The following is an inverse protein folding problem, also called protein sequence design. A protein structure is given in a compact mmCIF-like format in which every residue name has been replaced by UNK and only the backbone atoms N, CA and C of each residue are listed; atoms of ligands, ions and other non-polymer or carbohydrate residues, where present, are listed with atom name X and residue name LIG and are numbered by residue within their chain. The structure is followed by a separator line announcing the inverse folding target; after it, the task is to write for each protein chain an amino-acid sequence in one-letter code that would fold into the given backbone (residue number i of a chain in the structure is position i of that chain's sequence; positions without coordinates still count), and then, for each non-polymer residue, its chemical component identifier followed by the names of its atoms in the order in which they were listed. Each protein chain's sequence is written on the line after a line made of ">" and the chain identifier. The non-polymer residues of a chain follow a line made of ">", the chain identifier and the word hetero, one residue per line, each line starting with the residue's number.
data_IF_387752797278
#
_entry.id   IF_387752797278
#
_cell.length_a   1.000
_cell.length_b   1.000
_cell.length_c   1.000
_cell.angle_alpha   90.00
_cell.angle_beta   90.00
_cell.angle_gamma   90.00
#
_symmetry.space_group_name_H-M   'P 1'
#
loop_
_entity.id
_entity.type
_entity.pdbx_description
1 polymer ?
#
# COMPACT_ATOMS: atom_id res chain seq x y z
N UNK A 1 -6.01 -15.46 27.88
CA UNK A 1 -4.82 -15.72 28.32
C UNK A 1 -4.27 -16.02 29.57
N UNK A 2 -3.93 -17.12 29.76
CA UNK A 2 -3.16 -16.94 31.72
C UNK A 2 -2.74 -16.14 31.51
N UNK A 3 -2.39 -15.34 32.91
CA UNK A 3 -1.67 -14.99 33.65
C UNK A 3 -0.33 -15.24 33.59
N UNK A 4 0.68 -14.77 32.78
CA UNK A 4 2.32 -15.49 32.77
C UNK A 4 2.74 -15.24 34.25
N UNK A 5 3.32 -16.29 34.62
CA UNK A 5 3.80 -16.23 35.60
C UNK A 5 5.18 -15.21 36.43
N UNK A 6 5.34 -14.59 37.49
CA UNK A 6 6.08 -13.62 37.99
C UNK A 6 7.35 -14.63 38.13
N UNK A 7 8.81 -13.67 37.41
CA UNK A 7 9.95 -13.93 37.53
C UNK A 7 10.19 -13.54 38.99
N UNK A 8 11.16 -14.66 39.58
CA UNK A 8 11.80 -14.38 40.96
C UNK A 8 12.49 -13.69 41.27
N UNK A 9 11.92 -12.62 42.69
CA UNK A 9 13.06 -11.12 42.60
C UNK A 9 14.73 -11.07 42.50
N UNK A 10 15.01 -12.42 42.91
CA UNK A 10 16.41 -12.88 43.26
C UNK A 10 16.73 -12.96 41.48
N UNK A 11 16.32 -13.12 40.80
CA UNK A 11 16.34 -13.77 39.69
C UNK A 11 16.63 -12.22 38.69
N UNK A 12 15.43 -11.36 38.82
CA UNK A 12 15.53 -10.15 38.01
C UNK A 12 16.38 -9.18 38.32
N UNK A 13 17.33 -9.32 39.59
CA UNK A 13 18.35 -8.57 39.83
C UNK A 13 19.72 -8.89 38.68
N UNK A 14 19.91 -9.97 37.99
CA UNK A 14 20.21 -10.83 37.70
C UNK A 14 20.19 -10.47 35.62
N UNK A 15 19.17 -10.16 35.82
CA UNK A 15 18.68 -10.48 34.27
C UNK A 15 18.44 -8.52 33.67
N UNK A 16 19.05 -8.52 32.49
CA UNK A 16 19.46 -7.40 31.99
C UNK A 16 18.25 -7.26 30.25
N UNK A 17 17.44 -6.76 30.54
CA UNK A 17 15.89 -6.31 29.70
C UNK A 17 16.30 -5.72 28.69
N UNK A 18 16.25 -5.53 27.52
CA UNK A 18 16.43 -4.98 26.14
C UNK A 18 15.94 -3.64 26.53
N UNK A 19 16.52 -2.72 26.19
CA UNK A 19 15.84 -0.83 25.65
C UNK A 19 14.88 -1.03 24.86
N UNK A 20 13.53 -0.49 25.56
CA UNK A 20 12.37 -0.13 24.15
C UNK A 20 13.08 0.58 23.49
N UNK A 21 12.88 0.22 21.76
CA UNK A 21 13.44 0.94 20.92
C UNK A 21 12.28 1.80 20.45
N UNK A 22 12.11 3.34 20.19
CA UNK A 22 11.05 4.02 18.96
C UNK A 22 10.76 3.69 18.14
N UNK A 23 9.72 3.94 17.32
CA UNK A 23 9.37 3.63 16.43
C UNK A 23 10.09 3.88 15.01
N UNK A 24 10.35 5.68 15.18
CA UNK A 24 11.66 6.54 14.42
C UNK A 24 12.82 6.10 14.71
N UNK A 25 13.49 5.14 15.16
CA UNK A 25 15.04 5.23 16.16
C UNK A 25 15.58 4.39 15.04
N UNK A 26 16.74 4.60 14.82
CA UNK A 26 17.85 3.88 14.04
C UNK A 26 17.71 4.84 12.10
N UNK A 27 18.52 4.11 11.28
CA UNK A 27 18.58 4.83 10.14
C UNK A 27 17.21 4.98 9.31
N UNK A 28 16.43 3.63 9.59
CA UNK A 28 14.73 3.73 8.83
C UNK A 28 13.65 4.66 9.30
N UNK A 29 14.31 5.12 10.62
CA UNK A 29 13.81 6.16 11.31
C UNK A 29 13.48 7.36 10.34
N UNK A 30 14.64 7.61 9.73
CA UNK A 30 14.27 8.87 8.61
C UNK A 30 13.78 9.46 7.45
N UNK A 31 13.22 7.86 7.22
CA UNK A 31 11.99 7.53 6.17
C UNK A 31 10.69 6.99 7.05
N UNK A 32 10.19 7.28 8.19
CA UNK A 32 9.41 7.03 9.35
C UNK A 32 8.71 8.26 9.26
N UNK A 33 7.14 7.50 8.71
CA UNK A 33 6.43 8.34 9.09
C UNK A 33 5.27 7.68 10.02
N UNK A 34 4.16 8.56 10.76
CA UNK A 34 3.44 7.84 11.47
C UNK A 34 2.11 7.83 10.78
N UNK A 35 1.56 6.32 10.53
CA UNK A 35 0.15 6.16 9.43
C UNK A 35 -1.17 7.19 10.42
N UNK A 36 -1.80 7.87 9.85
CA UNK A 36 -2.81 7.60 10.14
C UNK A 36 -3.93 6.57 10.67
N UNK A 37 -3.73 5.75 10.84
CA UNK A 37 -4.01 4.59 10.30
C UNK A 37 -4.31 4.13 12.23
N UNK A 38 -2.66 4.87 12.72
CA UNK A 38 -2.22 4.22 14.41
C UNK A 38 -2.77 5.03 15.45
N UNK A 39 -3.35 6.24 14.79
CA UNK A 39 -4.35 7.06 15.79
C UNK A 39 -5.87 6.29 15.72
N UNK A 40 -6.08 5.50 14.74
CA UNK A 40 -7.40 4.82 15.05
C UNK A 40 -7.90 3.93 15.52
N UNK A 41 -8.73 3.80 16.46
CA UNK A 41 -9.17 1.92 16.58
C UNK A 41 -9.53 1.29 15.54
N UNK A 42 -8.86 0.16 15.80
CA UNK A 42 -8.80 -0.77 14.01
C UNK A 42 -8.24 -1.94 14.27
N UNK A 43 -8.02 -2.92 13.49
CA UNK A 43 -6.95 -3.62 13.51
C UNK A 43 -5.99 -2.92 12.33
N UNK A 44 -4.58 -3.58 13.29
CA UNK A 44 -3.07 -2.66 12.81
C UNK A 44 -2.40 -4.11 12.75
N UNK A 45 -1.02 -3.60 11.84
CA UNK A 45 -0.19 -3.91 11.41
C UNK A 45 1.34 -3.49 12.80
N UNK A 46 2.03 -4.58 12.24
CA UNK A 46 3.15 -4.16 13.42
C UNK A 46 4.10 -2.81 13.07
N UNK A 47 4.18 -2.34 11.79
CA UNK A 47 4.48 -1.58 11.10
C UNK A 47 3.65 -0.07 11.40
N UNK A 48 2.45 -0.48 11.72
CA UNK A 48 1.27 0.77 12.04
C UNK A 48 1.70 1.34 13.21
N UNK A 49 1.27 -0.16 14.01
CA UNK A 49 1.72 0.33 15.72
C UNK A 49 3.16 0.65 16.01
N UNK A 50 4.44 0.01 15.68
CA UNK A 50 5.40 -0.03 15.99
C UNK A 50 6.37 0.76 15.22
N UNK A 51 5.97 1.21 14.00
CA UNK A 51 7.50 1.82 12.75
C UNK A 51 8.20 1.02 12.46
N UNK A 52 9.20 1.32 12.92
CA UNK A 52 10.86 0.61 12.58
C UNK A 52 11.41 -0.08 13.91
N UNK A 53 11.02 0.27 15.09
CA UNK A 53 11.25 -0.08 16.84
C UNK A 53 11.35 -1.69 16.69
N UNK A 54 12.24 -1.65 17.54
CA UNK A 54 13.10 -2.68 18.03
C UNK A 54 13.77 -3.87 17.24
N UNK A 55 14.02 -3.65 16.07
CA UNK A 55 14.73 -5.09 15.11
C UNK A 55 16.00 -4.68 15.18
N UNK A 56 16.75 -5.30 16.34
CA UNK A 56 17.54 -5.68 16.66
C UNK A 56 17.82 -7.05 17.75
N UNK A 57 19.26 -7.44 17.48
CA UNK A 57 19.25 -8.47 18.72
C UNK A 57 19.85 -8.25 19.95
N UNK A 58 19.86 -8.54 21.00
CA UNK A 58 20.43 -8.15 22.59
C UNK A 58 20.45 -9.90 23.31
N UNK A 59 21.80 -9.63 23.82
CA UNK A 59 22.03 -10.77 24.18
C UNK A 59 21.26 -10.95 25.86
N UNK A 60 20.91 -11.92 26.60
CA UNK A 60 19.83 -11.93 27.65
C UNK A 60 20.50 -13.26 28.51
N UNK A 61 20.74 -13.07 29.74
CA UNK A 61 20.54 -14.30 30.64
C UNK A 61 21.74 -15.07 30.07
N UNK A 62 23.25 -14.32 29.95
CA UNK A 62 24.33 -15.04 29.46
C UNK A 62 24.85 -15.44 30.56
N UNK A 63 25.38 -16.56 31.04
CA UNK A 63 25.85 -17.15 32.13
C UNK A 63 25.09 -16.52 33.33
N UNK A 64 23.69 -17.07 33.16
CA UNK A 64 22.72 -16.97 34.61
C UNK A 64 22.64 -15.00 34.51
N UNK A 65 23.26 -14.32 34.03
CA UNK A 65 23.08 -12.87 34.14
C UNK A 65 23.68 -12.49 35.31
N UNK A 66 24.17 -12.99 36.24
CA UNK A 66 24.93 -11.78 36.87
C UNK A 66 26.30 -12.52 37.04
N UNK A 67 26.37 -13.67 36.39
CA UNK A 67 28.46 -13.81 35.89
C UNK A 67 29.03 -13.15 35.07
N UNK A 68 28.03 -12.93 33.89
CA UNK A 68 28.34 -12.07 32.13
C UNK A 68 29.31 -11.21 31.93
N UNK A 69 30.33 -10.89 32.67
CA UNK A 69 31.57 -9.99 32.68
C UNK A 69 32.63 -10.12 32.58
N UNK A 70 32.42 -11.09 32.24
CA UNK A 70 33.65 -12.10 32.50
C UNK A 70 34.58 -13.30 30.66
N UNK A 71 33.97 -13.66 30.09
CA UNK A 71 33.80 -15.07 29.70
C UNK A 71 33.86 -15.34 27.77
N UNK A 72 32.79 -14.32 27.43
CA UNK A 72 32.67 -14.31 25.80
C UNK A 72 32.62 -13.57 25.25
N UNK A 73 33.85 -12.27 24.60
CA UNK A 73 33.26 -11.47 23.56
C UNK A 73 32.76 -11.18 22.08
N UNK A 74 32.92 -12.98 21.75
CA UNK A 74 32.42 -13.02 20.44
C UNK A 74 30.93 -13.33 20.74
N UNK A 75 30.15 -13.60 21.02
CA UNK A 75 28.75 -13.32 21.13
C UNK A 75 28.46 -11.76 21.22
N UNK A 76 29.09 -11.17 21.69
CA UNK A 76 28.61 -9.29 21.39
C UNK A 76 29.38 -8.70 19.99
N UNK A 77 30.10 -9.33 19.59
CA UNK A 77 30.97 -9.27 17.86
C UNK A 77 29.99 -9.52 17.31
N UNK A 78 29.53 -10.66 16.95
CA UNK A 78 28.52 -11.61 16.21
C UNK A 78 27.03 -10.74 16.47
N UNK A 79 26.44 -10.74 17.33
CA UNK A 79 25.17 -9.99 18.15
C UNK A 79 25.04 -8.66 16.77
N UNK A 80 26.79 -7.51 16.95
CA UNK A 80 26.79 -6.30 16.55
C UNK A 80 26.62 -6.33 15.01
N UNK A 81 27.41 -7.55 14.27
CA UNK A 81 27.35 -7.61 13.03
C UNK A 81 25.84 -7.85 12.76
N UNK A 82 25.42 -8.88 13.70
CA UNK A 82 23.96 -9.07 12.93
C UNK A 82 23.09 -8.21 13.28
N UNK A 83 23.64 -7.28 14.04
CA UNK A 83 22.48 -5.84 14.14
C UNK A 83 22.76 -4.69 13.06
N UNK A 84 24.21 -4.35 12.79
CA UNK A 84 24.50 -3.55 11.98
C UNK A 84 23.57 -4.39 10.36
N UNK A 85 23.75 -5.66 9.99
CA UNK A 85 22.74 -6.29 9.07
C UNK A 85 21.32 -5.26 8.95
N UNK A 86 20.73 -6.41 10.67
CA UNK A 86 19.41 -5.41 10.90
C UNK A 86 18.79 -4.15 10.12
N UNK A 87 20.28 -3.51 10.85
CA UNK A 87 19.94 -2.23 10.45
C UNK A 87 20.14 -1.84 9.08
N UNK A 88 21.09 -2.16 8.16
CA UNK A 88 20.50 -2.37 6.68
C UNK A 88 19.39 -2.64 6.18
N UNK A 89 18.76 -3.62 6.35
CA UNK A 89 17.83 -4.36 5.74
C UNK A 89 16.82 -2.94 6.28
N UNK A 90 16.87 -3.07 7.70
CA UNK A 90 15.49 -2.04 8.11
C UNK A 90 15.73 -0.60 7.22
N UNK A 91 16.19 -0.09 7.24
CA UNK A 91 17.09 1.07 6.39
C UNK A 91 16.43 0.91 4.48
N UNK A 92 16.78 -0.26 4.28
CA UNK A 92 16.10 -0.44 2.66
C UNK A 92 14.58 -0.78 2.79
N UNK A 93 13.97 -1.24 3.92
CA UNK A 93 12.43 -1.33 3.69
C UNK A 93 11.71 -0.35 4.06
N UNK A 94 12.55 0.81 5.12
CA UNK A 94 12.28 2.12 5.53
C UNK A 94 12.05 2.98 4.19
N UNK A 95 13.23 2.76 3.04
CA UNK A 95 13.21 3.82 2.38
C UNK A 95 12.29 2.68 1.01
N UNK A 96 11.88 1.88 0.89
CA UNK A 96 10.83 1.31 0.12
C UNK A 96 9.53 1.63 0.46
N UNK A 97 8.76 1.49 1.52
CA UNK A 97 8.16 2.05 2.72
C UNK A 97 7.65 3.24 2.30
N UNK A 98 8.65 4.17 2.46
CA UNK A 98 8.46 5.62 2.37
C UNK A 98 8.37 6.15 1.05
N UNK A 99 8.83 5.29 -0.23
CA UNK A 99 8.32 5.44 -1.22
C UNK A 99 7.40 5.59 -1.89
N UNK A 100 7.05 3.88 -1.68
CA UNK A 100 5.72 3.21 -1.59
C UNK A 100 4.59 4.24 -0.82
N UNK A 101 4.23 4.26 -0.30
CA UNK A 101 3.32 5.47 0.00
C UNK A 101 3.19 7.01 0.33
N UNK A 102 4.58 7.74 -0.21
CA UNK A 102 4.25 8.44 -0.50
C UNK A 102 4.03 8.52 -2.18
N UNK A 103 4.22 7.40 -3.06
CA UNK A 103 3.76 7.22 -4.54
C UNK A 103 2.21 7.23 -4.60
N UNK A 104 1.09 6.72 -3.45
CA UNK A 104 -0.17 6.43 -3.41
C UNK A 104 -0.56 7.75 -2.76
N UNK A 105 0.11 8.73 -2.56
CA UNK A 105 -0.26 10.58 -2.01
C UNK A 105 -0.25 11.20 -2.70
N UNK A 106 -1.03 11.26 -4.12
CA UNK A 106 -0.84 12.48 -4.83
C UNK A 106 -0.65 13.76 -4.77
N UNK A 107 -1.37 13.72 -4.04
CA UNK A 107 -1.15 15.50 -3.41
C UNK A 107 0.00 16.36 -3.04
N UNK A 108 0.55 15.15 -2.25
CA UNK A 108 1.84 15.64 -1.33
C UNK A 108 3.05 15.05 -2.28
N UNK A 109 2.48 14.48 -3.26
CA UNK A 109 4.11 13.99 -4.34
C UNK A 109 3.97 15.18 -5.42
N UNK A 110 2.90 15.59 -5.83
CA UNK A 110 3.35 16.80 -7.46
C UNK A 110 2.33 17.92 -6.98
N UNK A 111 1.51 18.13 -5.52
CA UNK A 111 1.60 19.79 -5.65
C UNK A 111 2.52 20.64 -6.25
N UNK A 112 3.32 20.31 -6.20
CA UNK A 112 4.88 21.64 -6.69
C UNK A 112 4.02 21.57 -8.12
N UNK A 113 3.96 20.54 -8.92
CA UNK A 113 3.93 20.76 -10.41
C UNK A 113 2.19 21.10 -10.94
N UNK A 114 1.64 21.65 -9.81
CA UNK A 114 0.34 22.13 -9.99
C UNK A 114 -0.15 23.71 -10.72
N UNK A 115 1.03 24.39 -10.72
CA UNK A 115 1.01 25.82 -11.17
C UNK A 115 1.93 25.18 -12.51
N UNK A 116 2.20 24.23 -12.67
CA UNK A 116 2.92 24.12 -14.30
C UNK A 116 1.62 22.90 -15.13
N UNK A 117 1.00 22.58 -14.61
CA UNK A 117 -0.20 22.22 -15.37
C UNK A 117 -1.42 23.08 -15.59
N UNK A 118 -1.57 23.97 -14.51
CA UNK A 118 -2.42 25.02 -14.85
C UNK A 118 -2.44 25.93 -15.54
N UNK A 119 -1.27 26.31 -15.85
CA UNK A 119 -0.35 27.18 -16.93
C UNK A 119 -0.40 26.61 -18.40
N UNK A 120 0.18 25.54 -18.69
CA UNK A 120 0.11 24.41 -19.72
C UNK A 120 -1.00 24.12 -19.99
N UNK A 121 -1.82 23.94 -19.44
CA UNK A 121 -3.41 23.88 -19.61
C UNK A 121 -4.24 24.94 -20.22
N UNK A 122 -4.07 25.73 -19.64
CA UNK A 122 -4.72 27.46 -20.34
C UNK A 122 -4.17 27.76 -21.33
N UNK A 123 -2.68 27.57 -21.46
CA UNK A 123 -1.95 28.16 -22.81
C UNK A 123 -2.37 27.39 -23.51
N UNK A 124 -2.21 25.78 -23.49
CA UNK A 124 -3.08 24.85 -24.78
C UNK A 124 -4.49 25.24 -24.64
N UNK A 125 -5.16 25.36 -24.12
CA UNK A 125 -6.55 25.55 -24.36
C UNK A 125 -6.83 26.78 -24.93
N UNK A 126 -5.98 27.81 -24.80
CA UNK A 126 -5.74 29.07 -25.62
C UNK A 126 -5.18 29.32 -26.84
N UNK A 127 -4.41 28.63 -27.25
CA UNK A 127 -4.15 28.73 -28.46
C UNK A 127 -4.50 27.27 -29.65
N UNK A 128 -5.26 25.96 -28.93
CA UNK A 128 -5.88 25.38 -29.63
C UNK A 128 -7.48 25.26 -29.43
N UNK A 129 -7.73 25.15 -28.64
CA UNK A 129 -9.31 24.91 -28.41
C UNK A 129 -10.10 26.39 -29.35
N UNK A 130 -9.63 27.53 -28.18
CA UNK A 130 -10.48 28.48 -28.75
C UNK A 130 -10.43 29.03 -30.11
N UNK A 131 -8.92 28.43 -31.14
CA UNK A 131 -8.65 28.70 -32.55
C UNK A 131 -9.56 27.69 -33.13
N UNK A 132 -8.88 26.24 -33.21
CA UNK A 132 -9.70 25.02 -33.56
C UNK A 132 -11.14 24.73 -33.27
N UNK A 133 -11.25 24.54 -32.29
CA UNK A 133 -12.93 24.52 -31.67
C UNK A 133 -13.84 25.14 -32.35
N UNK A 134 -13.53 26.56 -32.51
CA UNK A 134 -14.56 27.39 -33.47
C UNK A 134 -14.59 26.85 -34.57
N UNK A 135 -12.76 26.81 -35.24
CA UNK A 135 -12.97 26.08 -37.14
C UNK A 135 -14.07 24.26 -36.64
N UNK A 136 -13.72 24.10 -35.90
CA UNK A 136 -14.44 22.61 -35.99
C UNK A 136 -15.97 22.95 -35.43
N UNK A 137 -16.40 23.65 -34.44
CA UNK A 137 -17.63 24.00 -34.35
C UNK A 137 -18.58 24.42 -35.67
N UNK A 138 -18.27 24.92 -36.53
CA UNK A 138 -18.14 25.80 -37.82
C UNK A 138 -18.52 24.82 -38.74
N UNK A 139 -17.49 23.40 -38.89
CA UNK A 139 -17.52 22.51 -39.66
C UNK A 139 -18.89 21.43 -38.81
N UNK A 140 -18.43 21.07 -38.04
CA UNK A 140 -19.63 20.39 -37.12
C UNK A 140 -21.51 20.69 -37.68
N UNK A 141 -21.51 22.37 -37.54
CA UNK A 141 -22.37 23.12 -37.55
C UNK A 141 -23.01 22.87 -39.01
N UNK A 142 -21.88 22.93 -40.10
CA UNK A 142 -22.26 22.84 -41.43
C UNK A 142 -22.65 21.35 -42.00
N UNK A 143 -21.70 20.39 -41.63
CA UNK A 143 -22.15 19.12 -41.43
C UNK A 143 -23.83 18.75 -40.92
N UNK A 144 -24.07 19.45 -39.86
CA UNK A 144 -25.60 19.21 -38.94
C UNK A 144 -26.34 20.11 -40.10
N UNK A 145 -26.00 20.83 -40.58
CA UNK A 145 -27.09 21.77 -41.73
C UNK A 145 -27.24 21.07 -43.35
N UNK A 146 -26.39 20.69 -43.45
CA UNK A 146 -26.36 19.44 -44.59
C UNK A 146 -27.01 18.35 -44.53
N UNK A 147 -26.88 17.65 -43.40
CA UNK A 147 -27.17 16.04 -43.47
C UNK A 147 -29.24 16.49 -42.59
N UNK A 148 -29.41 17.64 -42.26
CA UNK A 148 -30.74 17.90 -41.73
C UNK A 148 -31.44 18.05 -42.34
N UNK A 149 -30.58 18.65 -44.25
CA UNK A 149 -31.59 17.92 -45.58
C UNK A 149 -32.06 17.02 -45.90
N UNK A 150 -31.19 16.10 -44.98
CA UNK A 150 -31.16 14.27 -46.02
C UNK A 150 -32.47 13.45 -45.12
N UNK A 151 -32.66 14.20 -43.93
CA UNK A 151 -33.92 13.70 -43.29
C UNK A 151 -33.48 12.89 -42.30
N UNK A 152 -31.89 11.98 -42.09
CA UNK A 152 -31.31 11.53 -40.95
C UNK A 152 -31.35 12.25 -39.65
N UNK A 153 -32.55 12.25 -39.47
CA UNK A 153 -32.29 13.48 -37.89
C UNK A 153 -31.58 12.36 -36.67
N UNK A 154 -31.78 10.95 -36.20
CA UNK A 154 -30.95 10.26 -35.41
C UNK A 154 -29.96 10.33 -35.36
N UNK A 155 -28.82 10.60 -36.54
CA UNK A 155 -27.89 10.56 -36.58
C UNK A 155 -26.88 11.78 -36.68
N UNK A 156 -27.71 12.76 -36.60
CA UNK A 156 -27.39 14.12 -36.34
C UNK A 156 -27.99 14.11 -35.14
N UNK A 157 -28.76 14.17 -34.54
CA UNK A 157 -28.73 14.12 -32.96
C UNK A 157 -27.92 13.49 -32.60
N UNK A 158 -27.05 12.25 -32.64
CA UNK A 158 -26.58 11.66 -32.06
C UNK A 158 -24.80 12.44 -32.05
N UNK A 159 -24.55 13.24 -33.05
CA UNK A 159 -23.55 13.72 -33.42
C UNK A 159 -23.37 14.91 -32.99
N UNK A 160 -24.61 15.66 -32.72
CA UNK A 160 -24.82 17.23 -31.92
C UNK A 160 -24.66 16.58 -30.18
N UNK A 161 -25.22 15.67 -29.93
CA UNK A 161 -24.90 15.60 -28.65
C UNK A 161 -23.61 15.01 -28.08
N UNK A 162 -23.27 14.51 -28.96
CA UNK A 162 -21.77 14.11 -28.74
C UNK A 162 -20.84 15.05 -28.38
N UNK A 163 -20.75 15.96 -29.65
CA UNK A 163 -20.21 17.20 -29.92
C UNK A 163 -20.35 18.21 -28.54
N UNK A 164 -21.69 18.41 -28.00
CA UNK A 164 -22.12 19.42 -26.74
C UNK A 164 -21.48 18.69 -25.94
N UNK A 165 -21.22 17.18 -25.32
CA UNK A 165 -20.88 16.59 -24.60
C UNK A 165 -19.37 17.07 -24.15
N UNK A 166 -18.24 16.79 -25.61
CA UNK A 166 -16.62 17.33 -25.60
C UNK A 166 -16.79 18.43 -25.38
N UNK A 167 -17.62 19.30 -25.78
CA UNK A 167 -17.26 20.81 -25.47
C UNK A 167 -17.65 21.52 -24.16
N UNK A 168 -18.34 20.74 -23.83
CA UNK A 168 -18.89 20.73 -21.96
C UNK A 168 -17.52 20.36 -21.68
N UNK A 169 -17.07 19.08 -21.49
CA UNK A 169 -15.88 18.33 -20.70
C UNK A 169 -14.48 19.31 -21.19
N UNK A 170 -14.55 19.48 -21.65
CA UNK A 170 -12.88 19.99 -22.57
C UNK A 170 -13.06 21.52 -21.72
N UNK A 171 -13.97 22.40 -21.89
CA UNK A 171 -14.62 23.63 -21.14
C UNK A 171 -14.34 23.33 -19.50
N UNK A 172 -14.98 22.39 -19.32
CA UNK A 172 -14.75 21.93 -17.62
C UNK A 172 -13.22 21.71 -17.25
N UNK A 173 -12.50 21.03 -18.10
CA UNK A 173 -10.89 20.52 -18.01
C UNK A 173 -10.37 21.94 -17.92
N UNK A 174 -10.81 22.82 -18.80
CA UNK A 174 -10.23 23.98 -18.94
C UNK A 174 -10.10 25.47 -18.15
N UNK A 175 -11.25 24.95 -17.60
CA UNK A 175 -11.65 25.99 -16.62
C UNK A 175 -11.49 25.83 -14.86
N UNK A 176 -10.99 24.33 -14.73
CA UNK A 176 -10.68 23.80 -13.85
C UNK A 176 -9.37 22.89 -13.60
N UNK A 177 -8.39 23.14 -14.25
CA UNK A 177 -7.03 22.13 -14.65
C UNK A 177 -7.00 21.15 -13.41
N UNK A 178 -6.70 21.96 -11.81
CA UNK A 178 -5.90 21.28 -11.04
C UNK A 178 -6.69 20.38 -10.51
N UNK A 179 -8.51 20.56 -10.31
CA UNK A 179 -8.89 19.69 -9.51
C UNK A 179 -9.66 18.82 -10.69
N UNK A 180 -9.59 18.85 -12.19
CA UNK A 180 -9.50 17.61 -12.82
C UNK A 180 -8.36 16.83 -12.18
N UNK A 181 -7.38 17.25 -12.88
CA UNK A 181 -6.38 16.37 -12.37
C UNK A 181 -6.34 15.74 -11.01
N UNK A 182 -6.75 16.53 -9.81
CA UNK A 182 -6.60 16.16 -8.72
C UNK A 182 -8.09 14.77 -8.65
N UNK A 183 -9.30 15.08 -9.22
CA UNK A 183 -10.24 13.65 -9.65
C UNK A 183 -9.47 12.87 -10.30
N UNK A 184 -8.86 12.76 -11.39
CA UNK A 184 -8.09 11.93 -11.98
C UNK A 184 -7.39 11.25 -11.52
N UNK A 185 -6.31 11.64 -10.61
CA UNK A 185 -5.03 11.03 -9.37
C UNK A 185 -6.61 10.62 -8.41
N UNK A 186 -7.25 10.82 -7.86
CA UNK A 186 -8.36 10.11 -7.13
C UNK A 186 -8.67 8.47 -7.81
N UNK A 187 -9.36 9.02 -8.93
CA UNK A 187 -9.76 7.66 -9.41
C UNK A 187 -9.06 6.95 -9.88
N UNK A 188 -7.46 7.11 -10.27
CA UNK A 188 -6.50 6.21 -10.32
C UNK A 188 -6.06 5.57 -8.49
N UNK A 189 -6.08 6.09 -7.46
CA UNK A 189 -5.55 5.82 -6.37
C UNK A 189 -7.01 4.47 -5.98
N UNK A 190 -8.13 4.88 -6.16
CA UNK A 190 -9.28 4.02 -6.10
C UNK A 190 -9.14 2.31 -6.82
N UNK A 191 -8.96 2.56 -8.44
CA UNK A 191 -8.60 1.47 -9.37
C UNK A 191 -7.69 0.68 -8.93
N UNK A 192 -6.59 1.43 -8.29
CA UNK A 192 -5.34 0.42 -8.05
C UNK A 192 -5.93 -0.05 -6.89
N UNK A 193 -6.57 0.42 -5.57
CA UNK A 193 -7.19 -0.37 -4.37
C UNK A 193 -7.69 -1.18 -4.76
N UNK A 194 -8.95 -1.26 -5.56
CA UNK A 194 -9.79 -2.38 -5.83
C UNK A 194 -8.25 -3.74 -5.95
N UNK A 195 -7.60 -3.50 -7.16
CA UNK A 195 -6.49 -4.31 -7.65
C UNK A 195 -5.48 -4.75 -6.52
N UNK A 196 -5.23 -3.60 -5.79
CA UNK A 196 -4.30 -4.33 -4.21
C UNK A 196 -5.32 -4.69 -3.65
N UNK A 197 -6.85 -4.94 -3.65
CA UNK A 197 -7.62 -5.87 -2.37
C UNK A 197 -7.95 -7.59 -3.11
N UNK A 198 -7.66 -7.17 -4.32
CA UNK A 198 -7.55 -8.40 -5.43
C UNK A 198 -6.76 -9.11 -4.94
N UNK A 199 -5.25 -8.91 -5.40
CA UNK A 199 -4.26 -9.23 -5.35
C UNK A 199 -2.63 -9.05 -4.47
N UNK A 200 -3.17 -7.80 -3.25
CA UNK A 200 -2.32 -7.61 -2.54
C UNK A 200 -2.79 -7.77 -1.16
N UNK A 201 -2.22 -7.30 0.29
CA UNK A 201 -2.74 -7.95 1.71
C UNK A 201 -4.39 -6.57 1.66
N UNK A 202 -5.48 -7.75 1.91
CA UNK A 202 -6.92 -7.24 2.14
C UNK A 202 -6.96 -6.62 3.83
N UNK A 203 -7.98 -5.66 3.25
CA UNK A 203 -8.58 -5.55 4.93
C UNK A 203 -9.01 -6.17 5.76
N UNK A 204 -8.75 -6.35 6.84
CA UNK A 204 -9.10 -7.03 7.95
C UNK A 204 -10.21 -6.69 8.43
N UNK A 205 -11.23 -6.71 8.04
CA UNK A 205 -12.18 -6.12 9.01
C UNK A 205 -12.83 -7.40 10.16
N UNK A 206 -13.26 -6.86 10.64
CA UNK A 206 -13.68 -8.04 11.94
C UNK A 206 -15.33 -7.68 11.60
N UNK A 207 -16.15 -9.13 12.00
CA UNK A 207 -17.45 -8.59 12.15
C UNK A 207 -18.40 -7.64 13.58
N UNK A 208 -19.39 -7.28 13.92
CA UNK A 208 -20.02 -6.15 14.24
C UNK A 208 -19.50 -6.43 16.21
N UNK A 209 -20.06 -7.58 16.00
CA UNK A 209 -20.03 -8.69 17.19
C UNK A 209 -18.64 -9.32 18.12
N UNK A 210 -17.55 -8.84 16.95
CA UNK A 210 -16.32 -9.38 17.79
C UNK A 210 -15.59 -7.81 18.26
N UNK A 211 -16.03 -6.30 17.86
CA UNK A 211 -15.37 -5.20 18.16
C UNK A 211 -14.95 -5.47 19.69
N UNK A 212 -13.45 -4.90 20.06
CA UNK A 212 -13.41 -4.45 21.22
C UNK A 212 -14.12 -3.19 21.64
N UNK A 213 -14.34 -3.13 22.92
CA UNK A 213 -15.35 -1.97 23.56
C UNK A 213 -17.01 -1.52 22.72
N UNK A 214 -17.27 -2.23 21.69
CA UNK A 214 -18.63 -2.45 21.10
C UNK A 214 -18.74 -1.03 20.34
N UNK A 215 -17.51 -0.36 20.25
CA UNK A 215 -17.74 0.50 18.62
C UNK A 215 -18.02 0.01 17.61
N UNK A 216 -18.29 -0.05 16.54
CA UNK A 216 -18.42 -0.46 14.92
C UNK A 216 -17.20 -0.55 14.27
N UNK A 217 -16.58 1.06 14.52
CA UNK A 217 -15.32 1.84 13.89
C UNK A 217 -14.39 0.65 14.86
N UNK A 218 -13.84 -0.06 15.70
CA UNK A 218 -13.14 -0.28 15.93
C UNK A 218 -12.70 -1.78 15.46
N UNK A 219 -13.39 -2.03 14.34
CA UNK A 219 -13.90 -3.57 14.02
C UNK A 219 -12.89 -3.18 12.09
N UNK A 220 -13.05 -1.74 11.80
CA UNK A 220 -13.06 -1.86 10.71
C UNK A 220 -11.49 -1.55 10.28
N UNK A 221 -11.04 -1.93 9.17
CA UNK A 221 -9.35 -1.84 9.10
C UNK A 221 -9.61 -0.16 8.21
N UNK A 222 -8.81 0.70 8.71
CA UNK A 222 -8.70 2.08 8.28
C UNK A 222 -7.00 2.12 7.90
N UNK A 223 -6.28 1.38 7.37
CA UNK A 223 -5.37 1.42 6.52
C UNK A 223 -5.09 1.46 5.51
N UNK A 224 -4.90 2.37 4.54
CA UNK A 224 -4.82 1.97 2.51
C UNK A 224 -4.09 1.65 2.51
N UNK A 225 -4.66 0.56 0.92
CA UNK A 225 -3.41 -0.09 0.39
C UNK A 225 -1.93 -0.12 0.74
N UNK A 226 -1.71 0.65 0.13
CA UNK A 226 0.00 1.19 0.74
C UNK A 226 0.77 0.71 2.07
N UNK A 227 -0.39 1.78 2.75
CA UNK A 227 0.14 1.01 4.25
C UNK A 227 -0.38 -0.27 5.11
N UNK A 228 -1.17 -0.95 4.50
CA UNK A 228 -1.20 -2.72 4.66
C UNK A 228 0.36 -3.00 3.47
N UNK A 229 0.32 -3.05 2.83
CA UNK A 229 1.60 -3.63 1.61
C UNK A 229 3.02 -2.71 2.68
N UNK A 230 3.31 -1.52 3.26
CA UNK A 230 4.02 -1.67 4.33
C UNK A 230 4.28 -2.32 5.59
N UNK A 231 3.08 -2.77 6.33
CA UNK A 231 2.89 -3.66 6.95
C UNK A 231 3.23 -5.08 6.48
N UNK A 232 2.82 -5.45 5.84
CA UNK A 232 3.40 -6.89 5.22
C UNK A 232 4.67 -7.37 4.77
N UNK A 233 5.13 -6.09 4.02
CA UNK A 233 6.57 -6.22 4.14
C UNK A 233 7.22 -5.96 5.25
N UNK A 234 7.39 -5.27 6.05
CA UNK A 234 7.98 -5.12 7.27
C UNK A 234 7.63 -6.22 8.23
N UNK A 235 6.73 -7.33 8.08
CA UNK A 235 6.60 -8.18 9.33
C UNK A 235 7.02 -9.86 8.08
N UNK A 236 7.02 -9.51 7.25
CA UNK A 236 8.05 -10.73 6.43
C UNK A 236 9.43 -10.47 6.37
N UNK A 237 9.67 -8.87 5.69
CA UNK A 237 10.81 -8.90 5.20
C UNK A 237 11.95 -9.15 6.91
N UNK A 238 11.15 -8.05 7.72
CA UNK A 238 11.86 -8.17 9.06
C UNK A 238 11.98 -8.62 9.88
N UNK A 239 10.36 -8.38 10.91
CA UNK A 239 9.77 -9.29 11.54
C UNK A 239 9.87 -10.91 12.22
N UNK A 240 9.18 -11.18 10.76
CA UNK A 240 10.05 -13.05 10.59
C UNK A 240 11.89 -13.01 10.66
N UNK A 241 12.06 -12.59 10.05
CA UNK A 241 13.55 -12.74 10.06
C UNK A 241 14.44 -12.44 11.96
N UNK A 242 13.93 -11.29 12.19
CA UNK A 242 14.27 -10.95 13.33
C UNK A 242 13.82 -12.28 14.51
N UNK A 243 12.71 -12.85 14.52
CA UNK A 243 12.17 -14.10 14.88
C UNK A 243 12.99 -15.58 14.76
N UNK A 244 13.49 -15.25 13.93
CA UNK A 244 14.55 -16.27 13.11
C UNK A 244 15.74 -16.89 14.30
N UNK A 245 16.53 -15.06 14.40
CA UNK A 245 17.22 -14.76 15.05
C UNK A 245 17.32 -14.46 16.78
N UNK A 246 16.29 -14.89 17.14
CA UNK A 246 15.75 -14.39 18.54
C UNK A 246 14.94 -15.72 19.29
N UNK A 247 14.22 -16.47 18.42
CA UNK A 247 13.63 -17.79 18.34
C UNK A 247 14.31 -19.10 17.69
N UNK A 248 15.10 -19.09 16.56
CA UNK A 248 15.96 -19.74 16.35
C UNK A 248 14.61 -19.92 14.94
N UNK A 249 13.57 -20.00 14.83
CA UNK A 249 12.61 -20.07 13.96
C UNK A 249 11.11 -18.77 13.33
N UNK A 250 11.08 -18.60 12.95
CA UNK A 250 10.03 -17.74 12.57
C UNK A 250 8.06 -18.66 13.33
N UNK A 251 8.28 -19.97 12.80
CA UNK A 251 6.91 -20.72 12.58
C UNK A 251 7.07 -21.97 13.72
N UNK A 252 7.96 -21.62 14.50
CA UNK A 252 8.43 -22.32 15.62
C UNK A 252 6.52 -22.33 16.74
N UNK A 253 5.98 -22.81 17.43
CA UNK A 253 4.88 -23.04 18.40
C UNK A 253 5.80 -21.99 19.19
N UNK A 254 6.61 -21.35 19.65
CA UNK A 254 6.91 -20.76 20.66
C UNK A 254 7.47 -19.44 19.89
N UNK A 255 7.56 -19.34 18.66
CA UNK A 255 7.58 -17.60 18.01
C UNK A 255 5.84 -17.35 17.61
N UNK A 256 5.10 -17.72 17.18
CA UNK A 256 3.90 -17.96 17.29
C UNK A 256 3.06 -17.69 18.42
N UNK A 257 3.71 -18.21 19.26
CA UNK A 257 2.68 -17.77 21.07
C UNK A 257 3.63 -17.02 21.95
N UNK A 258 5.13 -16.78 21.76
CA UNK A 258 5.79 -15.52 22.29
C UNK A 258 6.07 -14.38 21.36
N UNK A 259 6.53 -14.40 20.35
CA UNK A 259 7.60 -13.89 19.58
C UNK A 259 6.63 -12.04 19.35
N UNK A 260 5.39 -11.92 19.66
CA UNK A 260 4.68 -11.02 19.09
C UNK A 260 4.81 -10.33 21.15
N UNK A 261 4.97 -10.66 21.71
CA UNK A 261 5.11 -10.42 23.20
C UNK A 261 6.50 -10.21 23.81
N UNK A 262 6.86 -10.34 23.03
CA UNK A 262 8.49 -10.24 23.17
C UNK A 262 8.89 -9.00 22.42
N UNK A 263 8.22 -9.02 21.02
CA UNK A 263 8.42 -7.59 20.58
C UNK A 263 7.69 -6.37 20.83
N UNK A 264 6.69 -6.77 21.17
CA UNK A 264 5.69 -5.46 21.66
C UNK A 264 6.64 -5.07 23.13
N UNK A 265 7.40 -5.87 23.97
CA UNK A 265 8.48 -5.29 25.42
C UNK A 265 9.33 -5.04 24.97
N UNK A 266 10.24 -5.08 23.25
CA UNK A 266 11.04 -4.57 23.13
C UNK A 266 10.92 -3.42 22.05
N UNK A 267 10.15 -2.47 22.02
CA UNK A 267 8.96 -1.55 21.11
C UNK A 267 8.44 -0.89 21.58
N UNK A 268 8.37 0.25 21.42
CA UNK A 268 7.38 1.74 21.92
C UNK A 268 6.86 1.42 21.21
N UNK A 269 5.34 1.44 20.75
CA UNK A 269 4.01 2.21 20.20
C UNK A 269 4.37 3.54 19.64
N UNK A 270 3.63 3.67 18.22
CA UNK A 270 3.97 5.34 17.65
C UNK A 270 3.37 5.90 19.44
N UNK A 271 2.08 5.01 19.62
CA UNK A 271 1.14 5.98 20.90
C UNK A 271 2.08 6.16 22.45
N UNK A 272 2.69 4.99 22.23
CA UNK A 272 4.06 5.20 23.84
C UNK A 272 4.87 6.27 24.06
N UNK A 273 5.70 6.05 22.40
CA UNK A 273 6.37 7.04 22.16
C UNK A 273 5.76 9.20 22.32
N UNK A 274 5.03 9.11 21.62
CA UNK A 274 3.82 10.32 22.22
C UNK A 274 3.66 10.63 23.52
N UNK A 275 3.48 9.84 24.36
CA UNK A 275 3.21 10.11 25.75
C UNK A 275 4.33 9.76 25.99
N UNK A 276 5.41 9.51 25.78
CA UNK A 276 6.91 10.00 26.75
C UNK A 276 7.43 11.16 26.52
N UNK A 277 7.13 11.47 24.74
CA UNK A 277 7.66 12.85 23.96
C UNK A 277 6.73 13.72 25.05
N UNK A 278 5.47 13.75 25.51
CA UNK A 278 4.54 14.69 26.20
C UNK A 278 4.88 14.79 27.37
N UNK A 279 5.27 13.60 28.12
CA UNK A 279 5.46 13.64 29.50
C UNK A 279 6.67 12.47 29.92
N UNK A 280 7.53 13.49 29.92
CA UNK A 280 9.04 12.53 30.12
C UNK A 280 9.41 11.86 31.04
N UNK A 281 8.42 12.12 32.78
CA UNK A 281 8.33 11.72 33.97
C UNK A 281 7.55 9.98 33.44
N UNK A 282 7.02 9.51 32.71
CA UNK A 282 6.38 8.45 32.70
C UNK A 282 7.15 7.30 31.74
N UNK A 283 8.63 7.54 31.35
CA UNK A 283 9.75 6.95 30.84
C UNK A 283 9.95 5.45 31.77
N UNK A 284 10.39 5.98 33.10
CA UNK A 284 11.00 4.96 33.66
C UNK A 284 9.85 3.91 34.01
N UNK A 285 8.90 4.02 34.69
CA UNK A 285 7.79 3.18 34.34
C UNK A 285 7.28 2.59 33.19
N UNK A 286 7.51 3.02 32.06
CA UNK A 286 7.07 2.89 30.97
C UNK A 286 7.80 1.77 30.76
N UNK A 287 9.41 1.89 30.95
CA UNK A 287 10.66 1.04 30.50
C UNK A 287 10.39 -0.19 31.66
N UNK A 288 10.18 -0.27 32.86
CA UNK A 288 10.02 -0.94 33.76
C UNK A 288 8.75 -2.21 33.30
N UNK A 289 8.01 -1.53 33.21
CA UNK A 289 6.81 -2.48 32.82
C UNK A 289 7.31 -3.52 31.40
N UNK A 290 7.63 -2.91 30.32
CA UNK A 290 8.14 -3.35 29.17
C UNK A 290 9.84 -4.54 29.53
N UNK A 291 10.36 -3.91 30.49
CA UNK A 291 11.46 -4.87 31.38
C UNK A 291 10.78 -6.11 31.81
N UNK A 292 9.85 -6.16 32.95
CA UNK A 292 9.04 -6.73 32.96
C UNK A 292 8.18 -7.80 32.38
N UNK A 293 7.82 -7.92 31.31
CA UNK A 293 7.30 -8.44 30.62
C UNK A 293 7.73 -9.17 29.64
N UNK A 294 9.12 -8.42 29.17
CA UNK A 294 10.17 -9.09 28.43
C UNK A 294 10.33 -10.40 29.24
N UNK A 295 10.89 -10.40 30.79
CA UNK A 295 11.68 -10.74 31.85
C UNK A 295 10.24 -12.30 32.05
N UNK A 296 9.13 -11.91 31.89
CA UNK A 296 7.84 -12.88 32.25
C UNK A 296 8.07 -14.11 31.29
N UNK A 297 7.63 -13.16 29.90
CA UNK A 297 7.74 -13.77 28.30
C UNK A 297 9.43 -14.52 28.43
N UNK A 298 10.38 -14.25 28.45
CA UNK A 298 11.37 -15.11 28.63
C UNK A 298 11.93 -16.08 29.53
N UNK A 299 10.77 -15.93 30.69
CA UNK A 299 11.26 -17.14 31.83
C UNK A 299 9.78 -18.12 31.56
N UNK A 300 8.77 -18.18 30.68
CA UNK A 300 8.00 -18.93 29.98
C UNK A 300 8.87 -19.72 29.00
N UNK A 301 9.35 -18.94 28.05
CA UNK A 301 10.22 -19.72 26.92
C UNK A 301 11.22 -20.80 27.37
N UNK A 302 11.70 -19.74 28.70
CA UNK A 302 13.01 -21.28 29.46
C UNK A 302 12.19 -22.64 29.86
N UNK A 303 11.37 -21.94 30.39
CA UNK A 303 10.47 -23.45 30.91
C UNK A 303 9.50 -24.55 29.81
N UNK A 304 9.31 -24.24 28.54
CA UNK A 304 8.15 -24.55 27.74
C UNK A 304 9.39 -25.01 26.58
N UNK A 305 10.29 -24.18 26.23
CA UNK A 305 11.09 -24.28 25.18
C UNK A 305 12.49 -23.74 25.43
N UNK A 306 13.36 -24.76 25.94
CA UNK A 306 14.76 -24.52 26.51
C UNK A 306 15.67 -24.00 25.16
N UNK A 307 15.41 -24.83 24.00
CA UNK A 307 16.24 -24.62 22.54
C UNK A 307 15.69 -23.02 22.34
N UNK A 308 14.42 -22.44 22.21
CA UNK A 308 14.46 -21.25 21.70
C UNK A 308 14.67 -20.23 23.08
N UNK A 309 15.02 -20.56 23.83
CA UNK A 309 15.45 -19.93 24.88
C UNK A 309 17.43 -19.67 25.00
N UNK A 310 18.05 -20.94 24.39
CA UNK A 310 19.30 -20.52 23.84
C UNK A 310 19.54 -19.91 22.58
N UNK A 311 18.60 -19.35 21.55
CA UNK A 311 18.49 -18.44 20.79
C UNK A 311 18.09 -17.02 21.42
N UNK A 312 17.11 -16.71 22.08
CA UNK A 312 16.87 -16.13 23.02
C UNK A 312 18.52 -15.31 23.55
N UNK A 313 18.73 -15.97 24.31
CA UNK A 313 19.95 -15.77 25.51
C UNK A 313 21.00 -15.03 24.34
N UNK A 314 21.19 -15.45 22.90
CA UNK A 314 22.29 -15.50 22.11
C UNK A 314 23.52 -16.19 22.44
N UNK A 315 23.09 -17.24 22.42
CA UNK A 315 24.15 -18.30 22.37
C UNK A 315 24.52 -19.05 21.25
N UNK A 316 23.63 -18.66 20.41
CA UNK A 316 23.17 -19.66 19.05
C UNK A 316 23.69 -18.00 17.96
N UNK A 317 24.92 -17.65 18.20
CA UNK A 317 25.22 -16.22 17.70
C UNK A 317 25.56 -16.62 16.14
N UNK A 318 26.14 -17.63 15.26
CA UNK A 318 26.16 -17.55 13.73
C UNK A 318 24.87 -17.61 13.44
N UNK A 319 23.95 -18.03 14.08
CA UNK A 319 22.73 -18.02 13.31
C UNK A 319 21.92 -17.04 13.28
N UNK A 320 22.13 -15.85 14.46
CA UNK A 320 21.73 -14.44 14.34
C UNK A 320 22.33 -13.42 12.67
N UNK A 321 23.81 -14.12 12.28
CA UNK A 321 24.43 -13.28 11.46
C UNK A 321 23.62 -13.76 10.40
N UNK A 322 23.30 -15.37 10.28
CA UNK A 322 22.20 -15.62 9.21
C UNK A 322 21.18 -15.23 9.02
N UNK A 323 20.75 -14.88 9.88
CA UNK A 323 18.74 -14.38 10.53
C UNK A 323 19.58 -12.89 9.65
N UNK A 324 20.20 -12.14 9.78
CA UNK A 324 20.89 -10.47 9.57
C UNK A 324 21.22 -10.38 8.11
N UNK A 325 21.98 -11.50 7.71
CA UNK A 325 22.25 -11.71 6.18
C UNK A 325 21.01 -12.07 5.58
N UNK A 326 20.48 -13.05 5.79
CA UNK A 326 19.02 -13.07 5.09
C UNK A 326 18.04 -11.95 4.59
N UNK A 327 17.93 -11.15 5.72
CA UNK A 327 16.86 -9.61 6.18
C UNK A 327 18.01 -9.05 4.92
N UNK A 328 18.42 -8.78 4.93
CA UNK A 328 19.52 -8.10 3.97
C UNK A 328 18.90 -8.12 2.27
N UNK A 329 19.47 -9.47 2.68
CA UNK A 329 18.80 -9.89 0.69
C UNK A 329 17.48 -10.01 0.55
N UNK A 330 16.75 -10.72 1.36
CA UNK A 330 15.24 -10.35 1.08
C UNK A 330 14.78 -9.02 1.17
N UNK A 331 15.04 -7.90 2.05
CA UNK A 331 14.93 -6.09 1.46
C UNK A 331 15.60 -6.37 0.59
N UNK A 332 16.86 -6.08 -0.38
CA UNK A 332 17.12 -5.77 -1.09
C UNK A 332 16.35 -6.19 -2.53
N UNK A 333 15.86 -7.63 -2.50
CA UNK A 333 15.36 -8.13 -3.54
C UNK A 333 13.39 -7.45 -3.52
N UNK A 334 13.05 -7.55 -2.53
CA UNK A 334 11.47 -7.10 -2.16
C UNK A 334 12.31 -5.52 -2.64
N UNK A 335 12.69 -4.47 -2.16
CA UNK A 335 13.20 -3.64 -2.56
C UNK A 335 12.89 -3.09 -4.07
N UNK A 336 13.58 -3.97 -4.88
CA UNK A 336 14.05 -3.61 -6.43
C UNK A 336 12.98 -4.06 -7.24
N UNK A 337 11.93 -5.03 -6.29
CA UNK A 337 10.60 -5.18 -7.04
C UNK A 337 9.45 -3.83 -6.91
N UNK A 338 9.55 -3.65 -5.39
CA UNK A 338 8.46 -2.63 -4.61
C UNK A 338 8.89 -1.13 -5.72
N UNK A 339 10.42 -0.87 -5.40
CA UNK A 339 10.42 0.73 -6.05
C UNK A 339 10.20 0.49 -7.99
N UNK A 340 10.38 -0.65 -8.44
CA UNK A 340 10.09 -0.69 -9.98
C UNK A 340 8.60 -0.41 -9.62
N UNK A 341 7.53 -1.19 -8.86
CA UNK A 341 5.87 -0.78 -8.70
C UNK A 341 5.58 0.38 -8.51
N UNK A 342 6.26 1.28 -7.38
CA UNK A 342 6.19 2.60 -7.03
C UNK A 342 6.39 3.32 -8.23
N UNK A 343 7.33 3.42 -9.25
CA UNK A 343 7.87 4.11 -9.92
C UNK A 343 6.57 4.20 -11.50
N UNK A 344 6.03 2.88 -11.61
CA UNK A 344 5.19 2.62 -12.87
C UNK A 344 3.93 3.26 -12.02
N UNK A 345 3.28 2.97 -10.95
CA UNK A 345 2.55 4.05 -10.23
C UNK A 345 2.70 5.85 -10.53
N UNK A 346 3.65 5.55 -10.04
CA UNK A 346 4.54 7.24 -10.05
C UNK A 346 4.21 8.18 -11.73
N UNK A 347 4.71 6.91 -12.54
CA UNK A 347 4.34 7.48 -14.37
C UNK A 347 3.12 7.26 -14.52
N UNK A 348 2.59 6.25 -13.86
CA UNK A 348 0.59 6.50 -14.49
C UNK A 348 0.23 7.36 -13.78
N UNK A 349 0.15 8.04 -12.65
CA UNK A 349 0.02 9.59 -12.26
C UNK A 349 0.48 10.32 -13.25
N UNK A 350 1.54 10.50 -14.04
CA UNK A 350 2.52 11.66 -14.67
C UNK A 350 1.63 11.59 -15.87
N UNK A 351 1.39 10.25 -16.04
CA UNK A 351 0.61 10.32 -17.43
C UNK A 351 -1.05 10.83 -17.88
N UNK A 352 -1.57 10.69 -16.74
CA UNK A 352 -2.97 11.38 -16.15
C UNK A 352 -2.68 12.72 -16.15
N UNK A 353 -1.92 13.39 -15.78
CA UNK A 353 -1.83 14.28 -15.79
C UNK A 353 -1.33 15.18 -16.87
N UNK A 354 -0.59 14.72 -17.54
CA UNK A 354 -0.39 15.34 -19.18
C UNK A 354 -1.65 14.96 -20.00
N UNK A 355 -2.11 13.80 -19.62
CA UNK A 355 -3.52 14.05 -20.47
C UNK A 355 -4.92 14.70 -20.24
N UNK A 356 -4.76 15.50 -18.93
CA UNK A 356 -5.58 16.66 -18.86
C UNK A 356 -5.11 18.16 -19.40
N UNK A 357 -3.73 18.19 -19.31
CA UNK A 357 -2.83 19.22 -20.36
C UNK A 357 -3.25 19.12 -21.87
N UNK A 358 -3.03 17.72 -22.51
CA UNK A 358 -3.81 17.48 -23.57
C UNK A 358 -5.34 17.13 -24.17
N UNK A 359 -6.00 17.49 -23.01
CA UNK A 359 -7.49 17.71 -22.81
C UNK A 359 -8.28 18.43 -24.13
N UNK A 360 -7.78 19.75 -24.32
CA UNK A 360 -7.96 20.71 -25.46
C UNK A 360 -7.51 20.27 -26.75
N UNK A 361 -6.57 19.50 -26.64
CA UNK A 361 -5.77 18.83 -27.97
C UNK A 361 -6.62 17.86 -28.33
N UNK A 362 -7.23 16.69 -27.56
CA UNK A 362 -7.62 15.85 -27.52
C UNK A 362 -9.56 15.61 -28.11
N UNK A 363 -9.90 16.63 -27.35
CA UNK A 363 -10.97 17.20 -27.28
C UNK A 363 -11.63 17.73 -28.66
N UNK A 364 -10.37 18.55 -29.41
CA UNK A 364 -10.81 18.86 -30.72
C UNK A 364 -10.73 18.02 -32.15
N UNK A 365 -9.98 16.52 -31.46
CA UNK A 365 -9.90 15.37 -32.57
C UNK A 365 -11.34 14.55 -32.23
N UNK A 366 -11.46 14.57 -30.85
CA UNK A 366 -12.53 13.80 -30.65
C UNK A 366 -14.23 14.42 -31.20
N UNK A 367 -13.99 15.54 -31.22
CA UNK A 367 -15.25 16.91 -32.17
C UNK A 367 -15.82 15.95 -33.52
N UNK A 368 -14.34 15.40 -33.89
CA UNK A 368 -14.19 15.00 -35.66
C UNK A 368 -14.89 13.58 -35.92
N UNK A 369 -14.87 12.83 -34.74
CA UNK A 369 -14.91 11.24 -34.60
C UNK A 369 -16.14 10.90 -34.99
N UNK A 370 -17.38 11.31 -34.54
CA UNK A 370 -18.77 10.72 -35.15
C UNK A 370 -18.69 11.42 -36.89
N UNK A 371 -18.52 12.14 -37.26
CA UNK A 371 -18.06 12.77 -38.88
C UNK A 371 -17.79 11.68 -39.76
N UNK A 372 -16.83 11.17 -39.30
CA UNK A 372 -15.55 9.86 -40.22
C UNK A 372 -16.39 8.98 -39.99
N UNK A 373 -17.20 8.38 -39.03
CA UNK A 373 -17.93 7.34 -39.13
C UNK A 373 -18.68 7.20 -40.69
N UNK A 374 -19.75 8.55 -40.55
CA UNK A 374 -20.35 8.04 -41.82
C UNK A 374 -19.89 8.34 -43.36
N UNK A 375 -18.63 8.57 -43.46
CA UNK A 375 -17.65 9.28 -44.68
C UNK A 375 -17.33 7.17 -44.87
N UNK A 376 -17.19 6.75 -44.28
CA UNK A 376 -16.78 5.17 -44.28
C UNK A 376 -17.85 3.91 -45.02
N UNK A 377 -19.23 4.51 -44.77
CA UNK A 377 -20.37 3.92 -45.42
C UNK A 377 -20.46 4.39 -46.78
N UNK A 378 -20.22 5.50 -47.32
CA UNK A 378 -19.93 6.02 -48.73
C UNK A 378 -19.03 5.41 -49.56
N UNK A 379 -18.07 4.31 -49.21
CA UNK A 379 -17.33 3.93 -49.72
C UNK A 379 -17.47 2.19 -50.43
N UNK A 380 -18.65 1.96 -49.77
CA UNK A 380 -19.14 0.68 -50.34
C UNK A 380 -20.35 0.74 -52.09
N UNK A 381 -19.55 0.12 -53.11
CA UNK A 381 -20.76 0.62 -54.37
C UNK A 381 -21.52 -0.58 -54.14
N UNK A 382 -22.42 -0.33 -53.83
CA UNK A 382 -24.24 -1.14 -53.91
C UNK A 382 -24.23 -1.59 -55.42
N UNK A 383 -24.05 -2.96 -55.27
CA UNK A 383 -25.07 -4.15 -56.49
C UNK A 383 -26.60 -4.45 -56.21
N UNK A 384 -27.19 -3.78 -57.07
CA UNK A 384 -28.64 -4.31 -57.05
C UNK A 384 -29.08 -5.49 -56.34
N UNK A 385 -30.09 -6.11 -55.75
CA UNK A 385 -30.62 -7.16 -55.15
C UNK A 385 -31.14 -8.25 -56.63
N UNK A 386 -30.74 -9.02 -56.89
CA UNK A 386 -31.76 -10.12 -57.45
C UNK A 386 -32.62 -10.95 -56.72
N UNK A 387 -34.14 -10.69 -57.72
CA UNK A 387 -35.48 -11.26 -57.05
C UNK A 387 -35.18 -12.23 -57.57
N UNK A 388 -35.41 -13.36 -56.57
CA UNK A 388 -36.48 -14.83 -56.74
C UNK A 388 -37.17 -15.26 -55.46
N UNK A 389 -38.56 -15.08 -55.19
CA UNK A 389 -39.51 -15.86 -54.44
C UNK A 389 -40.32 -16.82 -55.08
N UNK A 390 -41.18 -17.43 -54.52
CA UNK A 390 -41.36 -18.44 -53.74
C UNK A 390 -41.76 -20.02 -53.87
N UNK A 391 -41.63 -21.20 -53.56
CA UNK A 391 -42.60 -22.38 -53.23
C UNK A 391 -42.14 -23.05 -52.58
N UNK A 392 -43.14 -23.15 -50.74
CA UNK A 392 -43.86 -24.17 -50.97
C UNK A 392 -43.73 -24.85 -49.66
N UNK A 393 -44.07 -24.96 -48.41
CA UNK A 393 -44.31 -25.91 -47.70
C UNK A 393 -45.69 -27.30 -47.89
N UNK A 394 -45.72 -27.57 -46.60
CA UNK A 394 -45.26 -28.94 -45.29
C UNK A 394 -45.37 -29.75 -45.14
N UNK A 395 -44.48 -30.77 -44.72
CA UNK A 395 -44.92 -31.83 -44.02
C UNK A 395 -44.48 -32.13 -42.47
N UNK A 396 -45.36 -32.49 -41.51
CA UNK A 396 -45.32 -32.88 -40.21
C UNK A 396 -45.15 -34.03 -39.83
N UNK A 397 -44.13 -34.12 -38.16
CA UNK A 397 -44.58 -35.23 -37.34
C UNK A 397 -43.40 -34.96 -36.08
N UNK A 398 -43.70 -34.46 -35.11
CA UNK A 398 -44.46 -35.09 -33.86
C UNK A 398 -42.96 -35.91 -33.22
N UNK A 399 -42.77 -36.09 -32.15
CA UNK A 399 -42.81 -37.18 -31.24
C UNK A 399 -42.00 -36.52 -30.30
N UNK A 400 -42.65 -36.77 -28.81
CA UNK A 400 -42.13 -36.88 -27.08
C UNK A 400 -40.62 -36.46 -26.93
N UNK A 401 -41.27 -35.55 -25.73
CA UNK A 401 -40.27 -35.32 -24.65
C UNK A 401 -39.11 -36.20 -23.76
N UNK A 402 -38.68 -36.68 -22.19
CA UNK A 402 -37.58 -35.81 -22.25
C UNK A 402 -36.81 -36.53 -21.33
N UNK A 403 -35.39 -35.81 -20.82
CA UNK A 403 -34.86 -36.81 -19.46
C UNK A 403 -33.18 -36.72 -19.56
N UNK A 404 -32.28 -36.02 -19.52
CA UNK A 404 -31.18 -36.46 -18.46
C UNK A 404 -30.85 -35.21 -18.20
#
# INVERSE_FOLDING_TARGET
>A
MAKLGDVAAERKQCLKAPTPGTPDSGLAGWFASRPEASKMNGPTGLYTDYGYAGYSYTTYDVDNGCLATLTHPEYKVTTTIANGEFMIATAIIGASNALRERSWSPESMWGWADPLVEQATKAVYEKVFSVFGIVTLGVVGLYLLWRSRQADMSNAMTTAGWAVLVMVAVTALAAWPVKSANVADATLVGTLGVVHDAVGPRAKDRPPGECRLGNPEACTDHRPPAVRASDTATETMLYRNWLRGVLGSADSETAQKYGAALYDAKSLSWREAERLRANPKDRDATFAAKNDQWMKVAEQIKNEDPEAYEYLQGTKDMERIGAGFIAVLAAVLFAMFDLTASLLVLLGFLIFRWAVIAAPILGTVGLMRPASAGCAALRTPSSPPSSTSPSSAPVRRSISSPLT
#
